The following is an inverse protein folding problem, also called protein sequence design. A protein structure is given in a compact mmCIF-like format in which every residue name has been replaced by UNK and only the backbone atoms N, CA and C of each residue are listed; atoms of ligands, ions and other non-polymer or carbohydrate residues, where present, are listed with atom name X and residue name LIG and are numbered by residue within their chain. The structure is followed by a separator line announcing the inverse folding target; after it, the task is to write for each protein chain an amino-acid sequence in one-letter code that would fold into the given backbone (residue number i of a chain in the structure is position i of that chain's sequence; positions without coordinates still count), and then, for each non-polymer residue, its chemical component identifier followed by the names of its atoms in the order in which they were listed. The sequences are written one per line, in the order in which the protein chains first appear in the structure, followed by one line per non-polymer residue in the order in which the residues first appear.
data_IF_028806321557
#
_entry.id   IF_028806321557
#
_cell.length_a   1.000
_cell.length_b   1.000
_cell.length_c   1.000
_cell.angle_alpha   90.00
_cell.angle_beta   90.00
_cell.angle_gamma   90.00
#
_symmetry.space_group_name_H-M   'P 1'
#
loop_
_entity.id
_entity.type
_entity.pdbx_description
1 polymer ?
#
# COMPACT_ATOMS: atom_id res chain seq x y z
N UNK A 1 -39.28 24.37 32.69
CA UNK A 1 -39.08 23.56 31.64
C UNK A 1 -37.78 24.64 30.81
N UNK A 2 -37.93 25.52 30.10
CA UNK A 2 -37.08 26.27 29.66
C UNK A 2 -36.01 26.47 30.75
N UNK A 3 -36.08 27.13 31.63
CA UNK A 3 -35.13 27.56 32.82
C UNK A 3 -34.17 26.26 33.09
N UNK A 4 -34.42 24.99 33.43
CA UNK A 4 -33.99 23.97 33.66
C UNK A 4 -32.90 23.76 32.49
N UNK A 5 -33.92 23.29 31.51
CA UNK A 5 -32.48 23.11 30.33
C UNK A 5 -31.41 24.05 29.88
N UNK A 6 -31.57 25.66 30.34
CA UNK A 6 -30.38 26.73 29.94
C UNK A 6 -29.11 26.49 30.83
N UNK A 7 -29.88 26.15 32.38
CA UNK A 7 -29.19 25.66 33.49
C UNK A 7 -28.20 24.31 33.50
N UNK A 8 -28.71 23.19 32.63
CA UNK A 8 -28.14 21.95 32.29
C UNK A 8 -27.08 22.00 31.19
N UNK A 9 -27.65 23.54 30.42
CA UNK A 9 -26.64 23.67 28.88
C UNK A 9 -25.29 24.38 29.44
N UNK A 10 -25.66 24.99 30.25
CA UNK A 10 -24.62 25.82 31.29
C UNK A 10 -23.06 25.26 31.98
N UNK A 11 -23.86 24.01 32.28
CA UNK A 11 -23.02 23.09 32.83
C UNK A 11 -22.25 21.98 31.99
N UNK A 12 -22.81 21.85 31.34
CA UNK A 12 -22.39 20.60 30.61
C UNK A 12 -21.30 21.40 28.76
N UNK A 13 -21.37 22.60 29.00
CA UNK A 13 -20.66 23.57 27.58
C UNK A 13 -19.35 23.37 28.11
N UNK A 14 -18.93 23.70 29.36
CA UNK A 14 -17.39 23.43 29.10
C UNK A 14 -16.78 22.05 28.96
N UNK A 15 -17.52 20.77 28.93
CA UNK A 15 -16.69 19.94 28.80
C UNK A 15 -17.47 19.27 27.12
N UNK A 16 -18.29 19.59 26.53
CA UNK A 16 -18.63 19.52 25.11
C UNK A 16 -17.99 20.51 24.36
N UNK A 17 -16.68 21.54 24.88
CA UNK A 17 -16.03 22.16 24.00
C UNK A 17 -14.64 21.20 23.82
N UNK A 18 -13.85 20.42 25.06
CA UNK A 18 -12.92 19.79 24.56
C UNK A 18 -12.93 18.16 24.02
N UNK A 19 -14.25 17.80 24.24
CA UNK A 19 -15.35 16.72 23.94
C UNK A 19 -14.94 16.51 21.87
N UNK A 20 -15.45 17.87 21.76
CA UNK A 20 -15.65 18.34 20.30
C UNK A 20 -14.09 18.60 19.84
N UNK A 21 -13.23 19.26 20.14
CA UNK A 21 -12.14 19.00 19.44
C UNK A 21 -11.34 17.88 20.21
N UNK A 22 -11.53 17.04 20.89
CA UNK A 22 -11.03 15.85 20.93
C UNK A 22 -11.35 15.06 19.44
N UNK A 23 -12.86 15.23 19.14
CA UNK A 23 -13.22 14.72 18.42
C UNK A 23 -13.08 14.73 16.46
N UNK A 24 -13.18 16.14 16.53
CA UNK A 24 -12.45 16.80 15.25
C UNK A 24 -10.80 16.39 15.24
N UNK A 25 -10.20 16.08 16.06
CA UNK A 25 -8.22 15.93 15.90
C UNK A 25 -8.20 14.55 15.66
N UNK A 26 -9.40 13.23 16.04
CA UNK A 26 -9.02 12.20 15.79
C UNK A 26 -9.98 11.92 14.80
N UNK A 27 -10.56 12.65 13.91
CA UNK A 27 -11.18 12.44 12.47
C UNK A 27 -10.25 13.01 11.64
N UNK A 28 -9.30 14.09 11.82
CA UNK A 28 -8.22 14.76 11.07
C UNK A 28 -7.13 13.33 10.89
N UNK A 29 -6.58 12.99 12.10
CA UNK A 29 -5.71 12.25 12.12
C UNK A 29 -6.37 10.74 11.45
N UNK A 30 -7.33 10.15 11.13
CA UNK A 30 -7.85 9.27 10.79
C UNK A 30 -8.15 9.47 9.08
N UNK A 31 -8.14 10.55 8.63
CA UNK A 31 -8.42 11.26 7.49
C UNK A 31 -6.58 10.83 7.16
N UNK A 32 -6.09 11.67 7.80
CA UNK A 32 -4.26 11.71 7.48
C UNK A 32 -3.48 10.18 7.57
N UNK A 33 -4.08 9.43 8.40
CA UNK A 33 -3.36 7.55 8.17
C UNK A 33 -4.25 7.40 7.01
N UNK A 34 -5.20 7.62 6.69
CA UNK A 34 -6.31 6.54 5.21
C UNK A 34 -5.45 7.30 4.15
N UNK A 35 -5.21 8.07 3.91
CA UNK A 35 -4.44 9.42 2.68
C UNK A 35 -2.81 8.51 2.88
N UNK A 36 -2.16 8.10 3.82
CA UNK A 36 -0.76 8.01 3.88
C UNK A 36 -0.57 6.10 4.05
N UNK A 37 -2.14 5.12 4.12
CA UNK A 37 -1.84 3.77 4.27
C UNK A 37 -2.22 4.04 3.07
N UNK A 38 -3.27 4.46 1.78
CA UNK A 38 -3.74 4.54 0.73
C UNK A 38 -2.41 5.14 -0.10
N UNK A 39 -1.57 5.73 -0.03
CA UNK A 39 -0.58 6.22 -0.62
C UNK A 39 1.02 5.22 -0.47
N UNK A 40 0.96 4.44 0.86
CA UNK A 40 1.93 3.16 0.94
C UNK A 40 1.31 2.26 0.30
N UNK A 41 0.18 1.36 -0.11
CA UNK A 41 -0.91 0.45 -0.65
C UNK A 41 0.11 0.95 -1.88
N UNK A 42 -0.23 1.92 -2.77
CA UNK A 42 0.47 2.13 -3.98
C UNK A 42 1.91 2.04 -3.92
N UNK A 43 2.56 2.41 -3.02
CA UNK A 43 4.18 2.27 -3.14
C UNK A 43 3.86 0.79 -2.75
N UNK A 44 4.15 -0.08 -1.93
CA UNK A 44 3.63 -1.59 -2.13
C UNK A 44 3.66 -2.43 -3.02
N UNK A 45 2.31 -1.92 -3.44
CA UNK A 45 2.26 -2.40 -5.18
C UNK A 45 3.27 -2.04 -6.12
N UNK A 46 3.97 -1.01 -6.06
CA UNK A 46 5.41 -0.66 -6.89
C UNK A 46 6.14 -1.37 -6.44
N UNK A 47 6.66 -1.64 -5.21
CA UNK A 47 7.47 -2.42 -4.76
C UNK A 47 7.33 -3.68 -5.00
N UNK A 48 6.24 -4.42 -4.85
CA UNK A 48 6.16 -5.72 -5.21
C UNK A 48 6.21 -6.25 -6.89
N UNK A 49 6.82 -5.04 -7.79
CA UNK A 49 6.76 -5.11 -9.32
C UNK A 49 7.91 -4.80 -9.49
N UNK A 50 9.00 -4.13 -8.47
CA UNK A 50 9.95 -3.80 -8.54
C UNK A 50 11.05 -5.15 -7.88
N UNK A 51 10.55 -5.51 -7.38
CA UNK A 51 11.28 -6.78 -6.68
C UNK A 51 10.88 -8.07 -7.53
N UNK A 52 10.50 -8.68 -8.79
CA UNK A 52 9.84 -9.40 -9.40
C UNK A 52 11.32 -9.47 -10.61
N UNK A 53 12.09 -10.33 -10.25
CA UNK A 53 13.59 -10.54 -11.07
C UNK A 53 13.55 -10.90 -12.67
N UNK A 54 12.09 -11.14 -12.99
CA UNK A 54 11.81 -11.61 -14.68
C UNK A 54 12.83 -11.01 -15.29
N UNK A 55 12.59 -9.78 -15.24
CA UNK A 55 13.09 -9.20 -16.71
C UNK A 55 14.40 -9.29 -16.71
N UNK A 56 15.15 -9.49 -15.35
CA UNK A 56 16.96 -9.87 -15.73
C UNK A 56 17.11 -11.46 -15.84
N UNK A 57 16.31 -12.26 -15.93
CA UNK A 57 16.54 -13.49 -15.98
C UNK A 57 16.67 -13.92 -17.41
N UNK A 58 17.96 -14.64 -17.83
CA UNK A 58 17.85 -15.09 -18.80
C UNK A 58 16.89 -15.87 -19.99
N UNK A 59 15.65 -16.66 -18.98
CA UNK A 59 14.56 -17.52 -19.72
C UNK A 59 13.62 -16.42 -20.15
N UNK A 60 13.47 -14.97 -19.95
CA UNK A 60 12.68 -14.68 -19.95
C UNK A 60 12.48 -13.84 -21.16
N UNK A 61 11.49 -14.48 -22.30
CA UNK A 61 11.02 -14.11 -23.63
C UNK A 61 10.41 -12.78 -23.93
N UNK A 62 10.04 -12.19 -23.01
CA UNK A 62 9.38 -10.43 -23.55
C UNK A 62 8.28 -11.08 -24.29
N UNK A 63 7.45 -11.74 -24.25
CA UNK A 63 6.58 -12.57 -25.42
C UNK A 63 5.45 -12.66 -24.05
N UNK A 64 4.15 -11.91 -25.04
CA UNK A 64 2.70 -11.91 -24.55
C UNK A 64 2.14 -13.00 -24.10
N UNK A 65 2.67 -14.39 -25.07
CA UNK A 65 1.85 -16.11 -25.10
C UNK A 65 2.66 -16.59 -24.10
N UNK A 66 3.90 -16.09 -24.47
CA UNK A 66 5.35 -17.06 -23.57
C UNK A 66 6.10 -16.11 -22.78
N UNK A 67 5.87 -15.90 -21.72
CA UNK A 67 6.25 -14.75 -20.59
C UNK A 67 8.19 -15.16 -20.23
N UNK A 68 7.81 -16.46 -19.46
CA UNK A 68 8.82 -17.17 -19.29
C UNK A 68 9.14 -18.55 -19.97
N UNK A 69 10.43 -19.03 -20.45
CA UNK A 69 10.62 -20.74 -20.84
C UNK A 69 10.41 -21.75 -19.84
N UNK A 70 10.98 -21.66 -19.01
CA UNK A 70 10.75 -22.22 -17.88
C UNK A 70 9.30 -22.29 -17.10
N UNK A 71 9.01 -21.49 -16.46
CA UNK A 71 7.55 -21.41 -15.58
C UNK A 71 6.90 -20.39 -15.96
N UNK A 72 6.07 -20.36 -17.55
CA UNK A 72 5.06 -19.54 -18.35
C UNK A 72 3.99 -19.08 -17.10
N UNK A 73 3.03 -19.80 -16.27
CA UNK A 73 2.42 -19.45 -15.82
C UNK A 73 2.16 -18.65 -14.10
N UNK A 74 3.37 -18.38 -13.94
CA UNK A 74 4.05 -17.88 -12.78
C UNK A 74 4.62 -16.14 -13.18
N UNK A 75 5.36 -16.19 -14.15
CA UNK A 75 5.93 -15.33 -14.99
C UNK A 75 5.39 -13.85 -14.61
N UNK A 76 6.03 -12.71 -14.05
CA UNK A 76 6.06 -11.55 -14.03
C UNK A 76 4.54 -11.12 -12.62
N UNK A 77 4.77 -12.39 -11.98
CA UNK A 77 3.49 -12.41 -11.16
C UNK A 77 4.22 -12.24 -9.67
N UNK A 78 4.12 -12.29 -7.99
CA UNK A 78 4.66 -12.05 -7.27
C UNK A 78 5.16 -13.30 -6.63
N UNK A 79 4.62 -14.21 -7.25
CA UNK A 79 5.17 -15.88 -7.24
C UNK A 79 6.52 -15.89 -7.64
N UNK A 80 6.77 -15.37 -8.66
CA UNK A 80 8.28 -15.32 -8.85
C UNK A 80 9.13 -14.66 -8.41
N UNK A 81 8.63 -13.83 -7.32
CA UNK A 81 9.90 -13.00 -6.41
C UNK A 81 11.37 -14.22 -6.11
N UNK A 82 10.76 -14.78 -5.73
CA UNK A 82 11.29 -16.24 -5.16
C UNK A 82 11.50 -17.28 -6.13
N UNK A 83 11.95 -16.99 -7.76
CA UNK A 83 11.87 -17.89 -8.98
C UNK A 83 13.35 -18.63 -8.48
N UNK A 84 13.24 -20.20 -8.35
CA UNK A 84 14.29 -21.06 -7.69
C UNK A 84 14.93 -21.54 -9.20
N UNK A 85 14.43 -21.22 -10.40
CA UNK A 85 15.24 -21.14 -11.21
C UNK A 85 15.72 -19.74 -12.32
N UNK A 86 15.35 -18.92 -11.13
CA UNK A 86 16.04 -17.51 -11.47
C UNK A 86 17.69 -17.64 -12.13
N UNK A 87 17.76 -16.98 -13.34
CA UNK A 87 19.41 -17.03 -13.14
C UNK A 87 19.51 -15.41 -14.48
N UNK A 88 20.46 -15.00 -13.77
CA UNK A 88 20.87 -13.40 -14.21
C UNK A 88 20.99 -13.46 -15.98
N UNK A 89 20.60 -12.62 -16.69
CA UNK A 89 21.00 -12.44 -18.05
C UNK A 89 23.10 -12.64 -17.71
N UNK A 90 23.23 -13.65 -18.38
CA UNK A 90 24.83 -13.75 -18.66
C UNK A 90 25.25 -12.15 -19.75
N UNK A 91 25.67 -11.07 -19.12
CA UNK A 91 26.29 -10.38 -20.47
C UNK A 91 27.30 -10.82 -21.56
N UNK A 92 26.50 -11.17 -23.07
CA UNK A 92 27.18 -11.29 -23.88
C UNK A 92 28.63 -11.60 -24.25
N UNK A 93 28.97 -9.32 -23.85
CA UNK A 93 29.90 -9.06 -23.94
C UNK A 93 31.51 -9.20 -22.66
N UNK A 94 31.09 -10.25 -21.77
CA UNK A 94 31.74 -11.17 -20.89
C UNK A 94 32.61 -11.99 -20.98
N UNK A 95 33.43 -12.00 -22.29
CA UNK A 95 33.97 -13.51 -22.19
C UNK A 95 35.77 -13.15 -22.45
#
# INVERSE_FOLDING_TARGET
MLKLISFLIHGIQPFLVPICFVVAWTVIILIVLSLCAAAQDSLTTAKQMHQIPCTGCQFFTDNYRLKCTVRPSIANTEEAIDCSDYQPKTNPYLY
#
